data_IF_295913192460
#
_entry.id   IF_295913192460
#
_cell.length_a   1.000
_cell.length_b   1.000
_cell.length_c   1.000
_cell.angle_alpha   90.00
_cell.angle_beta   90.00
_cell.angle_gamma   90.00
#
_symmetry.space_group_name_H-M   'P 1'
#
loop_
_entity.id
_entity.type
_entity.pdbx_description
1 polymer ?
#
# COMPACT_ATOMS: atom_id res chain seq x y z
N UNK A 1 -10.94 -54.69 5.60
CA UNK A 1 -9.92 -55.59 5.12
C UNK A 1 -8.65 -55.22 4.41
N UNK A 2 -7.77 -54.38 4.66
CA UNK A 2 -6.47 -54.33 5.45
C UNK A 2 -6.14 -53.60 6.40
N UNK A 3 -5.87 -53.69 7.51
CA UNK A 3 -5.36 -52.49 8.80
C UNK A 3 -4.15 -52.08 8.78
N UNK A 4 -4.15 -50.67 9.07
CA UNK A 4 -2.73 -50.11 9.27
C UNK A 4 -2.60 -49.94 10.97
N UNK A 5 -1.48 -50.26 11.26
CA UNK A 5 -1.40 -50.08 12.52
C UNK A 5 -0.48 -48.95 13.32
N UNK A 6 -1.08 -48.97 14.72
CA UNK A 6 -0.55 -47.74 15.65
C UNK A 6 1.27 -47.92 15.96
N UNK A 7 1.52 -46.88 16.75
CA UNK A 7 2.77 -46.52 17.10
C UNK A 7 4.00 -45.59 16.50
N UNK A 8 4.14 -44.08 16.73
CA UNK A 8 5.76 -44.28 17.30
C UNK A 8 5.64 -42.86 18.26
N UNK A 9 6.00 -42.48 19.46
CA UNK A 9 6.29 -42.04 20.46
C UNK A 9 6.80 -40.87 20.29
N UNK A 10 6.96 -39.28 21.13
CA UNK A 10 7.84 -38.09 20.83
C UNK A 10 9.44 -38.53 21.08
N UNK A 11 10.22 -38.07 20.37
CA UNK A 11 11.46 -38.21 20.32
C UNK A 11 11.93 -36.94 21.42
N UNK A 12 12.45 -36.66 22.68
CA UNK A 12 12.92 -36.19 23.21
C UNK A 12 14.46 -35.26 22.64
N UNK A 13 14.09 -33.95 22.32
CA UNK A 13 15.66 -33.14 22.26
C UNK A 13 16.80 -32.97 23.11
N UNK A 14 17.68 -33.94 22.84
CA UNK A 14 18.75 -34.01 24.29
C UNK A 14 19.43 -32.33 23.64
N UNK A 15 19.50 -31.08 24.71
CA UNK A 15 20.13 -30.05 24.13
C UNK A 15 21.74 -30.55 23.93
N UNK A 16 21.99 -30.09 22.81
CA UNK A 16 23.65 -30.29 22.64
C UNK A 16 24.37 -28.90 23.08
N UNK A 17 25.54 -29.69 23.86
CA UNK A 17 26.57 -28.26 24.57
C UNK A 17 27.69 -28.37 23.43
N UNK A 18 27.55 -26.96 22.75
CA UNK A 18 28.66 -26.70 21.91
C UNK A 18 29.71 -25.69 22.92
N UNK A 19 30.36 -26.50 23.10
CA UNK A 19 32.12 -26.07 23.70
C UNK A 19 32.57 -26.79 22.82
N UNK A 20 33.78 -25.43 21.81
CA UNK A 20 35.47 -26.00 21.41
C UNK A 20 35.93 -26.32 20.38
N UNK A 21 35.30 -25.32 19.61
CA UNK A 21 36.35 -25.15 18.36
C UNK A 21 37.07 -23.84 18.23
N UNK A 22 38.41 -24.11 18.16
CA UNK A 22 39.38 -23.08 18.39
C UNK A 22 39.72 -22.63 16.75
N UNK A 23 39.32 -21.32 16.70
CA UNK A 23 38.97 -20.47 15.83
C UNK A 23 40.66 -20.45 15.52
N UNK A 24 41.32 -20.55 14.62
CA UNK A 24 42.83 -20.03 14.22
C UNK A 24 42.34 -18.98 12.83
N UNK A 25 42.49 -18.01 13.80
CA UNK A 25 42.76 -16.82 12.81
C UNK A 25 43.92 -16.63 11.92
N UNK A 26 43.76 -16.96 10.94
CA UNK A 26 44.35 -17.15 10.13
C UNK A 26 44.11 -15.65 9.13
N UNK A 27 44.79 -14.70 9.44
CA UNK A 27 44.91 -12.84 9.27
C UNK A 27 44.92 -13.16 7.78
N UNK A 28 43.95 -13.07 6.94
CA UNK A 28 44.38 -12.37 5.56
C UNK A 28 43.88 -11.39 5.82
N UNK A 29 44.66 -10.21 5.78
CA UNK A 29 44.67 -8.83 4.91
C UNK A 29 44.54 -8.74 4.24
N UNK A 30 43.54 -8.37 3.58
CA UNK A 30 42.77 -8.10 2.31
C UNK A 30 43.37 -6.69 2.33
N UNK A 31 44.02 -6.09 1.65
CA UNK A 31 44.27 -4.67 1.34
C UNK A 31 42.59 -3.68 0.93
N UNK A 32 42.15 -3.01 1.28
CA UNK A 32 40.99 -2.47 1.31
C UNK A 32 40.98 -1.48 0.18
N UNK A 33 41.47 -1.50 -0.96
CA UNK A 33 41.59 -0.68 -2.34
C UNK A 33 40.72 0.52 -2.02
N UNK A 34 40.68 1.74 -2.53
CA UNK A 34 39.63 2.20 -2.49
C UNK A 34 38.77 2.17 -3.51
N UNK A 35 37.36 2.41 -3.45
CA UNK A 35 36.63 2.14 -4.63
C UNK A 35 36.78 3.64 -5.85
N UNK A 36 37.45 2.97 -7.05
CA UNK A 36 37.29 3.17 -8.14
C UNK A 36 35.92 4.29 -8.28
N UNK A 37 34.86 3.42 -7.98
CA UNK A 37 33.38 3.93 -8.41
C UNK A 37 32.97 5.26 -7.69
N UNK A 38 32.74 6.01 -9.06
CA UNK A 38 32.16 7.88 -8.75
C UNK A 38 31.02 7.14 -7.69
N UNK A 39 30.31 8.82 -6.96
CA UNK A 39 29.31 8.57 -6.34
C UNK A 39 28.13 8.60 -7.34
N UNK A 40 27.66 7.46 -7.55
CA UNK A 40 26.36 7.24 -8.32
C UNK A 40 25.40 8.01 -7.55
N UNK A 41 24.60 9.09 -8.70
CA UNK A 41 23.70 10.11 -8.46
C UNK A 41 22.69 8.95 -7.54
N UNK A 42 22.16 9.49 -6.65
CA UNK A 42 21.39 8.88 -5.98
C UNK A 42 20.04 8.96 -6.95
N UNK A 43 19.56 7.04 -7.67
CA UNK A 43 18.20 7.03 -8.41
C UNK A 43 17.27 8.30 -8.13
N UNK A 44 16.53 9.18 -8.78
CA UNK A 44 15.54 9.88 -8.74
C UNK A 44 14.45 8.35 -7.99
N UNK A 45 13.83 8.85 -6.99
CA UNK A 45 13.36 8.22 -6.32
C UNK A 45 12.10 7.42 -7.56
N UNK A 46 12.02 6.30 -8.66
CA UNK A 46 11.19 5.75 -9.52
C UNK A 46 9.81 5.46 -8.85
N UNK A 47 9.05 6.13 -9.25
CA UNK A 47 8.04 5.79 -8.72
C UNK A 47 7.25 4.87 -9.69
N UNK A 48 6.51 3.61 -9.00
CA UNK A 48 6.40 2.62 -9.46
C UNK A 48 5.02 2.65 -10.06
N UNK A 49 4.75 2.53 -11.46
CA UNK A 49 3.31 2.80 -12.22
C UNK A 49 3.07 0.85 -12.03
N UNK A 50 1.21 1.97 -11.72
CA UNK A 50 0.58 0.20 -11.31
C UNK A 50 -0.69 0.47 -12.79
N UNK A 51 -1.09 -0.77 -12.94
CA UNK A 51 -2.06 -0.76 -14.72
C UNK A 51 -3.58 -1.30 -13.84
N UNK A 52 -4.23 -0.96 -13.95
CA UNK A 52 -5.53 -1.06 -13.76
C UNK A 52 -6.84 -1.14 -14.66
N UNK A 53 -7.53 -2.69 -14.48
CA UNK A 53 -8.52 -2.69 -15.73
C UNK A 53 -9.68 -2.86 -15.25
N UNK A 54 -10.10 -1.21 -15.66
CA UNK A 54 -11.67 -1.03 -14.85
C UNK A 54 -12.55 -1.87 -15.88
N UNK A 55 -14.11 -1.68 -15.14
CA UNK A 55 -15.48 -2.13 -15.70
C UNK A 55 -15.52 -1.99 -16.79
N UNK A 56 -15.58 -0.61 -17.22
CA UNK A 56 -15.70 0.12 -18.61
C UNK A 56 -14.86 -0.66 -19.83
N UNK A 57 -13.68 -1.21 -19.58
CA UNK A 57 -12.81 -1.97 -20.20
C UNK A 57 -11.79 -0.92 -20.65
N UNK A 58 -11.63 0.25 -20.34
CA UNK A 58 -10.35 1.16 -19.75
C UNK A 58 -9.42 0.39 -18.91
N UNK A 59 -7.86 1.07 -19.59
CA UNK A 59 -6.71 0.24 -18.68
C UNK A 59 -6.17 1.90 -18.32
N UNK A 60 -6.01 2.12 -16.44
CA UNK A 60 -6.07 3.56 -16.04
C UNK A 60 -4.59 2.82 -15.80
N UNK A 61 -3.50 3.77 -16.21
CA UNK A 61 -2.03 3.75 -15.41
C UNK A 61 -1.99 5.34 -14.15
N UNK A 62 -2.13 4.35 -12.74
CA UNK A 62 -1.51 5.18 -12.09
C UNK A 62 -0.16 4.80 -11.15
N UNK A 63 0.25 5.63 -10.20
CA UNK A 63 1.12 5.39 -9.11
C UNK A 63 0.69 6.38 -7.78
N UNK A 64 1.33 5.87 -6.69
CA UNK A 64 1.30 6.82 -5.57
C UNK A 64 1.91 8.04 -5.37
N UNK A 65 1.90 9.29 -5.19
CA UNK A 65 2.54 10.27 -5.16
C UNK A 65 2.53 10.56 -3.22
N UNK A 66 1.69 10.72 -3.06
CA UNK A 66 1.89 11.29 -1.71
C UNK A 66 0.60 11.17 -0.76
N UNK A 67 0.58 10.62 0.52
CA UNK A 67 -0.57 10.71 1.47
C UNK A 67 -0.11 11.93 2.88
N UNK A 68 -0.84 12.78 2.95
CA UNK A 68 -0.76 13.78 4.34
C UNK A 68 -2.49 13.54 5.16
N UNK A 69 -2.18 14.19 5.53
CA UNK A 69 -3.48 14.93 6.81
C UNK A 69 -3.42 15.97 6.34
N UNK A 70 -4.98 15.97 6.07
CA UNK A 70 -5.57 17.37 5.09
C UNK A 70 -6.76 17.37 6.36
N UNK A 71 -7.27 19.27 5.87
CA UNK A 71 -8.78 19.69 6.40
C UNK A 71 -9.70 20.06 5.61
N UNK A 72 -10.54 19.34 4.83
CA UNK A 72 -11.42 19.91 3.92
C UNK A 72 -12.56 20.61 4.67
N UNK A 73 -12.58 21.79 4.54
CA UNK A 73 -13.10 23.14 5.22
C UNK A 73 -13.19 22.87 6.83
N UNK A 74 -14.38 22.28 7.35
CA UNK A 74 -14.17 22.23 8.43
C UNK A 74 -13.95 21.02 8.78
N UNK A 75 -14.27 20.09 8.08
CA UNK A 75 -13.28 18.81 8.00
C UNK A 75 -12.22 18.25 7.98
N UNK A 76 -11.25 17.57 9.29
CA UNK A 76 -10.22 16.95 8.92
C UNK A 76 -10.37 15.47 8.48
N UNK A 77 -8.92 14.90 8.03
CA UNK A 77 -9.23 14.22 7.15
C UNK A 77 -7.80 13.47 6.35
N UNK A 78 -7.55 12.21 5.81
CA UNK A 78 -6.35 11.92 5.15
C UNK A 78 -6.63 11.90 3.81
N UNK A 79 -5.70 13.06 3.19
CA UNK A 79 -5.48 12.88 1.48
C UNK A 79 -4.68 12.36 0.70
N UNK A 80 -4.97 11.85 0.41
CA UNK A 80 -4.22 10.29 -0.80
C UNK A 80 -4.16 11.02 -2.28
N UNK A 81 -2.93 11.61 -2.81
CA UNK A 81 -2.63 11.83 -4.16
C UNK A 81 -1.63 10.73 -4.90
N UNK A 82 -3.03 10.42 -5.68
CA UNK A 82 -2.41 9.15 -6.84
C UNK A 82 -1.94 10.33 -8.26
N UNK A 83 -1.50 9.96 -8.84
CA UNK A 83 -1.04 10.60 -10.08
C UNK A 83 -2.14 9.43 -11.41
N UNK A 84 -2.79 9.72 -12.09
CA UNK A 84 -3.67 8.85 -12.92
C UNK A 84 -3.35 8.94 -14.61
N UNK A 85 -2.82 8.15 -15.59
CA UNK A 85 -3.05 8.57 -17.08
C UNK A 85 -4.30 7.31 -17.33
N UNK A 86 -5.09 7.65 -18.48
CA UNK A 86 -5.76 6.58 -18.94
C UNK A 86 -5.43 6.35 -20.63
N UNK A 87 -4.64 8.05 -20.79
CA UNK A 87 -4.16 7.73 -22.55
C UNK A 87 -2.66 7.03 -22.68
N UNK A 88 -2.21 7.45 -21.21
CA UNK A 88 -0.52 6.89 -21.04
C UNK A 88 -0.24 8.45 -21.51
N UNK A 89 -0.43 9.81 -22.09
CA UNK A 89 0.63 10.56 -22.60
C UNK A 89 0.06 11.34 -21.35
N UNK A 90 -0.93 11.93 -21.19
CA UNK A 90 -1.45 12.51 -20.22
C UNK A 90 -1.85 11.89 -19.07
N UNK A 91 -1.24 12.68 -17.82
CA UNK A 91 -1.09 12.13 -16.43
C UNK A 91 -1.38 13.59 -15.53
N UNK A 92 -2.48 13.30 -14.46
CA UNK A 92 -3.18 14.65 -14.07
C UNK A 92 -2.96 13.40 -12.61
N UNK A 93 -3.01 14.58 -11.50
CA UNK A 93 -3.20 14.28 -9.64
C UNK A 93 -4.62 14.11 -9.53
N UNK A 94 -5.00 12.81 -8.79
CA UNK A 94 -5.98 12.56 -8.68
C UNK A 94 -6.14 12.28 -6.99
N UNK A 95 -7.07 13.65 -6.37
CA UNK A 95 -7.26 13.22 -4.83
C UNK A 95 -8.02 12.91 -4.27
N UNK A 96 -7.94 11.98 -3.18
CA UNK A 96 -8.94 11.27 -2.10
C UNK A 96 -8.75 11.51 -1.08
N UNK A 97 -9.95 12.18 -0.56
CA UNK A 97 -10.02 12.53 0.91
C UNK A 97 -11.23 11.68 1.80
N UNK A 98 -10.13 11.15 2.44
CA UNK A 98 -10.77 10.15 3.70
C UNK A 98 -11.28 11.34 5.12
N UNK A 99 -12.62 10.87 5.02
CA UNK A 99 -12.95 12.15 5.96
C UNK A 99 -12.79 11.40 7.27
N UNK A 100 -12.58 12.38 8.62
CA UNK A 100 -11.92 11.49 9.68
C UNK A 100 -13.29 11.26 10.40
N UNK A 101 -14.75 12.34 10.42
CA UNK A 101 -15.98 11.96 10.80
C UNK A 101 -16.29 10.53 10.37
N UNK A 102 -16.15 10.21 9.18
CA UNK A 102 -16.74 8.85 9.02
C UNK A 102 -15.48 7.78 9.68
N UNK A 103 -14.30 8.07 9.61
CA UNK A 103 -13.69 6.96 10.56
C UNK A 103 -14.21 7.12 11.63
N UNK A 104 -14.41 8.14 12.42
CA UNK A 104 -14.69 8.13 13.82
C UNK A 104 -16.03 7.46 14.12
N UNK A 105 -17.21 7.73 13.04
CA UNK A 105 -18.25 7.03 12.95
C UNK A 105 -18.26 5.70 12.96
N UNK A 106 -17.64 5.17 12.04
CA UNK A 106 -17.79 3.58 11.80
C UNK A 106 -16.90 2.99 12.76
N UNK A 107 -15.56 3.13 13.74
CA UNK A 107 -15.50 3.35 15.07
C UNK A 107 -16.10 2.93 15.71
N UNK A 108 -17.08 3.90 15.92
CA UNK A 108 -18.05 4.27 17.26
C UNK A 108 -18.71 2.83 16.86
N UNK A 109 -19.02 2.29 15.77
CA UNK A 109 -20.13 1.79 15.41
C UNK A 109 -19.58 0.00 15.77
N UNK A 110 -18.02 -0.25 15.62
CA UNK A 110 -17.41 -1.18 15.22
C UNK A 110 -16.88 -1.41 16.53
N UNK A 111 -16.16 -0.54 17.04
CA UNK A 111 -16.01 -0.55 18.35
C UNK A 111 -14.43 -0.59 18.68
N UNK A 112 -13.64 -0.24 16.90
CA UNK A 112 -12.74 -0.05 17.03
C UNK A 112 -11.88 0.54 15.78
N UNK A 113 -10.87 1.64 15.81
CA UNK A 113 -10.47 2.61 14.91
C UNK A 113 -9.92 1.97 13.80
N UNK A 114 -10.22 2.42 12.76
CA UNK A 114 -9.46 1.88 11.27
C UNK A 114 -7.88 2.23 11.66
N UNK A 115 -6.97 1.40 11.26
CA UNK A 115 -5.30 1.91 11.24
C UNK A 115 -4.84 2.59 10.10
N UNK A 116 -4.21 3.21 9.62
CA UNK A 116 -3.49 3.80 8.65
C UNK A 116 -3.28 3.08 7.47
N UNK A 117 -2.94 1.51 7.42
CA UNK A 117 -2.95 0.92 6.45
C UNK A 117 -4.48 0.35 6.20
N UNK A 118 -5.45 0.20 6.59
CA UNK A 118 -6.58 0.36 6.33
C UNK A 118 -7.52 1.66 5.40
N UNK A 119 -7.07 2.59 6.08
CA UNK A 119 -7.50 3.61 5.67
C UNK A 119 -7.09 4.19 4.35
N UNK A 120 -5.82 3.73 3.94
CA UNK A 120 -4.91 3.70 2.64
C UNK A 120 -5.70 3.18 2.16
N UNK A 121 -6.47 1.42 2.41
CA UNK A 121 -7.06 0.60 1.27
C UNK A 121 -8.21 1.12 1.06
N UNK A 122 -9.22 1.94 1.87
CA UNK A 122 -10.42 2.08 1.97
C UNK A 122 -10.35 3.34 -0.04
N UNK A 123 -8.74 4.49 1.03
CA UNK A 123 -9.13 5.05 -0.51
C UNK A 123 -7.98 4.72 -1.72
N UNK A 124 -7.88 3.85 -2.11
CA UNK A 124 -7.32 3.11 -2.53
C UNK A 124 -8.60 2.01 -3.77
N UNK A 125 -9.20 1.69 -2.45
CA UNK A 125 -10.70 1.12 -2.77
C UNK A 125 -11.60 2.08 -3.90
N UNK A 126 -11.57 3.48 -3.32
CA UNK A 126 -12.64 4.30 -3.67
C UNK A 126 -11.90 5.01 -5.28
N UNK A 127 -10.36 4.88 -5.80
CA UNK A 127 -9.89 5.11 -6.69
C UNK A 127 -10.06 4.22 -8.15
N UNK A 128 -10.38 2.60 -6.86
CA UNK A 128 -10.61 1.53 -8.16
C UNK A 128 -12.31 1.91 -9.00
N UNK A 129 -13.29 2.35 -7.80
CA UNK A 129 -14.26 2.62 -8.01
C UNK A 129 -14.64 3.59 -9.01
N UNK A 130 -14.08 4.92 -8.63
CA UNK A 130 -14.07 5.91 -9.40
C UNK A 130 -13.39 5.51 -10.96
N UNK A 131 -12.39 4.77 -11.34
CA UNK A 131 -12.26 4.09 -12.53
C UNK A 131 -13.45 3.14 -12.92
N UNK A 132 -13.79 2.44 -12.18
CA UNK A 132 -15.18 2.15 -12.74
C UNK A 132 -16.72 2.79 -12.99
N UNK A 133 -16.28 3.77 -12.61
CA UNK A 133 -17.35 4.93 -12.41
C UNK A 133 -17.49 5.31 -13.67
N UNK A 134 -16.16 5.76 -14.56
CA UNK A 134 -15.69 6.22 -16.25
C UNK A 134 -15.72 7.77 -15.16
N UNK A 135 -15.26 8.31 -13.60
CA UNK A 135 -15.50 9.86 -13.33
C UNK A 135 -13.78 9.90 -13.21
N UNK A 136 -12.54 9.18 -13.85
CA UNK A 136 -11.29 9.59 -13.74
C UNK A 136 -11.25 10.21 -15.13
N UNK A 137 -11.94 11.41 -15.34
CA UNK A 137 -11.75 12.01 -16.60
C UNK A 137 -10.33 13.14 -16.54
N UNK A 138 -9.29 13.13 -17.65
CA UNK A 138 -8.36 14.25 -17.04
C UNK A 138 -9.03 15.55 -17.43
N UNK A 139 -8.75 16.86 -16.24
CA UNK A 139 -9.54 17.93 -16.59
C UNK A 139 -9.41 18.49 -17.36
N UNK A 140 -10.54 19.53 -18.12
CA UNK A 140 -9.63 20.56 -19.10
C UNK A 140 -8.97 21.46 -18.80
N UNK A 141 -8.41 21.99 -19.17
CA UNK A 141 -6.78 22.87 -18.95
C UNK A 141 -7.51 24.25 -17.40
N UNK A 142 -8.44 23.77 -17.68
CA UNK A 142 -8.87 25.37 -16.49
C UNK A 142 -9.79 24.97 -15.52
N UNK A 143 -9.98 23.88 -14.88
CA UNK A 143 -10.31 22.64 -14.34
C UNK A 143 -9.90 22.27 -12.72
N UNK A 144 -10.22 22.76 -11.80
CA UNK A 144 -9.07 21.74 -10.42
C UNK A 144 -9.37 20.63 -10.55
N UNK A 145 -7.85 19.68 -9.45
CA UNK A 145 -7.60 18.69 -9.94
C UNK A 145 -9.05 17.63 -9.26
N UNK A 146 -9.47 16.36 -9.80
CA UNK A 146 -10.56 15.80 -9.76
C UNK A 146 -10.36 15.22 -7.96
N UNK A 147 -11.58 15.46 -7.58
CA UNK A 147 -11.08 15.07 -6.32
C UNK A 147 -12.43 13.98 -6.03
N UNK A 148 -12.16 12.96 -5.26
CA UNK A 148 -13.16 11.70 -4.65
C UNK A 148 -12.82 12.00 -3.04
N UNK A 149 -14.58 11.79 -2.12
CA UNK A 149 -14.15 11.88 -1.48
C UNK A 149 -14.82 10.78 -0.89
N UNK A 150 -14.41 10.20 0.82
CA UNK A 150 -14.65 8.69 1.01
C UNK A 150 -15.25 9.66 2.69
N UNK A 151 -16.62 8.83 2.57
CA UNK A 151 -17.58 9.31 3.85
C UNK A 151 -18.37 8.49 3.96
N UNK A 152 -19.65 8.62 5.35
CA UNK A 152 -19.83 7.43 5.83
C UNK A 152 -20.88 6.37 5.12
N UNK A 153 -21.69 7.37 3.88
CA UNK A 153 -22.47 6.55 3.01
C UNK A 153 -21.36 5.62 2.05
N UNK A 154 -20.79 6.12 1.68
CA UNK A 154 -19.35 5.03 0.93
C UNK A 154 -18.34 3.80 1.58
N UNK A 155 -18.33 4.40 3.12
CA UNK A 155 -17.26 4.24 3.67
C UNK A 155 -17.53 2.59 3.88
N UNK A 156 -18.68 1.90 4.21
CA UNK A 156 -19.26 1.03 4.68
C UNK A 156 -18.93 -0.11 3.68
N UNK A 157 -19.24 0.43 2.37
CA UNK A 157 -19.36 -0.50 1.41
C UNK A 157 -17.98 -0.55 0.82
N UNK A 158 -16.88 0.37 1.02
CA UNK A 158 -15.85 -0.06 0.72
C UNK A 158 -15.09 -0.99 1.65
N UNK A 159 -15.30 -1.32 2.42
CA UNK A 159 -14.80 -1.63 4.01
C UNK A 159 -15.28 -3.14 3.96
N UNK A 160 -16.54 -3.29 3.44
CA UNK A 160 -17.34 -4.81 3.25
C UNK A 160 -16.51 -5.20 1.76
N UNK A 161 -16.23 -4.76 0.61
CA UNK A 161 -14.93 -5.35 0.06
C UNK A 161 -13.75 -5.31 0.41
N UNK A 162 -12.98 -5.02 1.11
CA UNK A 162 -12.05 -5.88 2.06
C UNK A 162 -12.07 -6.36 3.18
N UNK A 163 -13.49 -7.11 3.13
CA UNK A 163 -14.19 -8.12 4.38
C UNK A 163 -13.92 -7.98 5.58
N UNK A 164 -14.16 -6.39 5.92
CA UNK A 164 -13.52 -5.55 7.25
C UNK A 164 -14.92 -5.44 7.75
#
# INVERSE_FOLDING_TARGET
MIPFRSDLEPKRRRAVSNRDCPITNSGVDFPRLPSNNPRMPRPDAVRRVKSYSAADGYVYQYYFFEGNRGQRGSNPGGEFTYVVSADRHTAFPFKIFVMQSALQAWAKQNGRPLSSSEEYAVAKMRLFQAFDEGAVQAPAASQPAREVIVDESNLEELLGRLGI
#
